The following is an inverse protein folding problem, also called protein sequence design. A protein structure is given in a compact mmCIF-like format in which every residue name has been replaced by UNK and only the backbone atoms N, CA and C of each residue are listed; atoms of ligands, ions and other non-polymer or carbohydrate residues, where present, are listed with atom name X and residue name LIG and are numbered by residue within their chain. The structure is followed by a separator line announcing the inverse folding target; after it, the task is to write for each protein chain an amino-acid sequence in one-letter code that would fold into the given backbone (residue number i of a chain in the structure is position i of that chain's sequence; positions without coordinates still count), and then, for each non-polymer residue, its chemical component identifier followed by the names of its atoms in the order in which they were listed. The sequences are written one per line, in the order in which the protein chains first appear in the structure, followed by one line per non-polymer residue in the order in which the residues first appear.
data_IF_297930666286
#
_entry.id   IF_297930666286
#
_cell.length_a   1.000
_cell.length_b   1.000
_cell.length_c   1.000
_cell.angle_alpha   90.00
_cell.angle_beta   90.00
_cell.angle_gamma   90.00
#
_symmetry.space_group_name_H-M   'P 1'
#
loop_
_entity.id
_entity.type
_entity.pdbx_description
1 polymer ?
#
# COMPACT_ATOMS: atom_id res chain seq x y z
N UNK A 1 3.74 9.15 23.95
CA UNK A 1 4.19 9.78 22.72
C UNK A 1 5.32 9.02 22.27
N UNK A 2 6.16 8.51 21.30
CA UNK A 2 7.20 8.24 21.12
C UNK A 2 7.61 9.86 20.09
N UNK A 3 8.98 10.28 20.15
CA UNK A 3 8.72 11.41 19.30
C UNK A 3 9.67 10.73 18.42
N UNK A 4 9.65 11.47 17.17
CA UNK A 4 10.29 10.74 15.75
C UNK A 4 11.74 11.32 15.77
N UNK A 5 12.43 10.21 15.20
CA UNK A 5 13.70 10.86 15.25
C UNK A 5 14.26 9.84 13.83
N UNK A 6 15.86 9.85 13.71
CA UNK A 6 16.03 9.06 12.97
C UNK A 6 16.18 7.23 12.61
N UNK A 7 16.06 6.97 13.96
CA UNK A 7 16.27 5.71 13.85
C UNK A 7 14.87 4.91 13.74
N UNK A 8 13.99 5.92 13.79
CA UNK A 8 12.77 5.66 13.67
C UNK A 8 11.91 6.07 12.80
N UNK A 9 12.25 6.84 12.04
CA UNK A 9 11.38 7.38 10.95
C UNK A 9 10.89 7.04 9.92
N UNK A 10 11.15 5.70 9.93
CA UNK A 10 10.63 4.31 8.54
C UNK A 10 9.56 4.01 9.32
N UNK A 11 9.33 4.00 10.37
CA UNK A 11 8.20 3.22 10.91
C UNK A 11 7.02 4.09 11.25
N UNK A 12 7.55 5.55 11.95
CA UNK A 12 6.67 6.25 12.23
C UNK A 12 5.78 6.75 10.79
N UNK A 13 6.61 6.91 9.90
CA UNK A 13 5.76 7.62 8.26
C UNK A 13 5.11 6.63 7.43
N UNK A 14 5.62 5.14 7.89
CA UNK A 14 4.62 4.18 7.51
C UNK A 14 3.52 3.92 8.13
N UNK A 15 3.38 4.29 9.71
CA UNK A 15 2.11 4.07 10.80
C UNK A 15 0.88 5.23 10.06
N UNK A 16 1.78 6.66 9.53
CA UNK A 16 0.86 7.50 9.19
C UNK A 16 0.23 7.14 7.72
N UNK A 17 0.62 6.39 6.84
CA UNK A 17 0.32 6.29 5.55
C UNK A 17 -0.55 5.55 5.77
N UNK A 18 -0.44 4.30 6.42
CA UNK A 18 -1.04 3.11 7.13
C UNK A 18 -2.55 3.45 7.72
N UNK A 19 -2.85 4.50 8.68
CA UNK A 19 -3.85 4.97 9.12
C UNK A 19 -4.63 5.68 8.19
N UNK A 20 -4.30 6.53 7.10
CA UNK A 20 -4.55 7.48 6.49
C UNK A 20 -5.25 6.34 5.39
N UNK A 21 -4.77 5.32 5.16
CA UNK A 21 -5.52 4.55 3.89
C UNK A 21 -6.34 3.94 4.61
N UNK A 22 -6.40 3.14 6.20
CA UNK A 22 -7.23 2.70 6.75
C UNK A 22 -8.15 3.60 6.46
N UNK A 23 -8.19 4.93 6.95
CA UNK A 23 -9.43 5.83 7.18
C UNK A 23 -10.29 6.19 5.83
N UNK A 24 -9.37 5.88 4.43
CA UNK A 24 -10.03 6.22 3.17
C UNK A 24 -10.75 5.58 3.14
N UNK A 25 -10.46 4.07 3.00
CA UNK A 25 -10.22 3.19 2.15
C UNK A 25 -12.16 1.92 3.18
N UNK A 26 -11.61 2.41 4.73
CA UNK A 26 -12.80 2.11 5.19
C UNK A 26 -12.96 0.80 5.91
N UNK A 27 -11.30 0.87 6.43
CA UNK A 27 -10.62 -0.42 6.96
C UNK A 27 -9.67 -1.55 6.54
N UNK A 28 -8.92 -2.28 7.24
CA UNK A 28 -8.22 -2.94 7.01
C UNK A 28 -8.88 -4.07 5.81
N UNK A 29 -8.43 -4.37 4.16
CA UNK A 29 -8.25 -5.70 3.63
C UNK A 29 -9.49 -5.07 2.42
N UNK A 30 -9.61 -3.74 2.28
CA UNK A 30 -10.71 -2.80 1.64
C UNK A 30 -9.59 -2.32 0.46
N UNK A 31 -10.04 -2.34 -0.70
CA UNK A 31 -9.38 -1.47 -1.76
C UNK A 31 -9.96 0.38 -2.10
N UNK A 32 -8.93 0.99 -1.91
CA UNK A 32 -9.66 1.85 -2.53
C UNK A 32 -8.89 2.66 -3.68
N UNK A 33 -9.70 3.00 -4.96
CA UNK A 33 -9.50 2.94 -6.05
C UNK A 33 -9.30 4.28 -6.35
N UNK A 34 -8.35 4.90 -7.23
CA UNK A 34 -8.46 6.46 -7.82
C UNK A 34 -8.72 6.13 -9.32
N UNK A 35 -9.91 6.54 -9.91
CA UNK A 35 -10.39 6.07 -10.82
C UNK A 35 -9.89 6.85 -11.73
N UNK A 36 -9.19 8.12 -11.67
CA UNK A 36 -8.74 9.42 -12.07
C UNK A 36 -7.65 9.79 -12.10
N UNK A 37 -6.98 10.37 -12.79
CA UNK A 37 -4.97 11.18 -12.14
C UNK A 37 -5.87 11.93 -11.01
N UNK A 38 -4.90 12.26 -10.04
CA UNK A 38 -5.06 13.30 -9.21
C UNK A 38 -4.99 14.65 -9.72
N UNK A 39 -6.18 15.52 -9.45
CA UNK A 39 -5.83 17.01 -9.82
C UNK A 39 -4.95 17.87 -9.11
N UNK A 40 -4.24 18.55 -10.11
CA UNK A 40 -3.23 19.41 -9.81
C UNK A 40 -3.00 20.05 -8.55
N UNK A 41 -4.20 20.84 -8.23
CA UNK A 41 -4.95 21.44 -6.97
C UNK A 41 -5.67 20.83 -5.55
N UNK A 42 -5.14 19.25 -6.02
CA UNK A 42 -5.64 18.51 -4.62
C UNK A 42 -4.93 17.42 -4.66
N UNK A 43 -3.74 17.78 -4.31
CA UNK A 43 -2.23 16.78 -4.34
C UNK A 43 -2.05 16.38 -2.80
N UNK A 44 -2.01 15.22 -1.75
CA UNK A 44 -2.26 15.51 -0.88
C UNK A 44 -0.43 15.47 -0.50
N UNK A 45 0.31 15.26 -1.47
CA UNK A 45 1.73 15.48 -1.62
C UNK A 45 2.30 15.61 -3.03
N UNK A 46 3.64 16.56 -2.72
CA UNK A 46 4.26 17.44 -3.51
C UNK A 46 4.54 16.36 -5.10
N UNK A 47 3.95 17.06 -6.24
CA UNK A 47 4.41 16.31 -7.51
C UNK A 47 3.83 15.27 -7.26
N UNK A 48 2.72 14.96 -6.82
CA UNK A 48 2.27 13.29 -7.31
C UNK A 48 2.39 12.90 -8.35
N UNK A 49 2.35 11.35 -8.85
CA UNK A 49 2.16 11.18 -10.42
C UNK A 49 0.76 11.25 -10.66
N UNK A 50 1.07 11.56 -12.09
CA UNK A 50 -0.55 11.38 -12.77
C UNK A 50 -0.44 10.89 -14.06
N UNK A 51 0.59 10.64 -14.29
CA UNK A 51 0.08 8.94 -15.09
C UNK A 51 -0.29 7.82 -14.73
N UNK A 52 -0.10 7.61 -13.72
CA UNK A 52 -0.60 6.09 -13.59
C UNK A 52 -2.17 6.12 -12.31
N UNK A 53 -2.67 4.99 -12.40
CA UNK A 53 -4.25 4.86 -11.53
C UNK A 53 -3.44 4.01 -10.31
N UNK A 54 -4.12 4.86 -9.04
CA UNK A 54 -3.49 3.72 -7.94
C UNK A 54 -4.50 3.18 -7.39
N UNK A 55 -4.82 1.93 -6.74
CA UNK A 55 -5.22 1.37 -5.66
C UNK A 55 -3.73 1.25 -4.59
N UNK A 56 -5.01 1.16 -3.60
CA UNK A 56 -4.50 0.86 -2.32
C UNK A 56 -5.07 0.16 -1.32
N UNK A 57 -4.22 -0.27 -0.37
CA UNK A 57 -4.84 -0.85 0.43
C UNK A 57 -4.18 -1.42 1.86
N UNK A 58 -4.85 -1.39 3.39
CA UNK A 58 -3.53 -1.81 4.24
C UNK A 58 -4.04 -3.34 4.52
N UNK A 59 -3.51 -4.15 4.89
CA UNK A 59 -3.47 -5.41 5.67
C UNK A 59 -2.85 -5.18 7.13
N UNK A 60 -3.12 -5.94 7.70
CA UNK A 60 -3.25 -6.46 9.38
C UNK A 60 -3.20 -8.16 9.06
N UNK A 61 -1.63 -8.21 9.17
CA UNK A 61 -1.48 -9.57 9.03
C UNK A 61 -0.82 -10.28 10.14
N UNK A 62 -2.13 -10.75 11.03
CA UNK A 62 -2.03 -11.29 12.02
C UNK A 62 -2.45 -12.54 11.74
N UNK A 63 -3.16 -13.05 10.98
CA UNK A 63 -3.40 -13.64 9.83
C UNK A 63 -3.30 -13.41 8.15
N UNK A 64 -2.83 -14.98 7.93
CA UNK A 64 -2.53 -14.57 6.48
C UNK A 64 -3.89 -14.29 5.51
N UNK A 65 -3.26 -13.08 4.63
CA UNK A 65 -4.17 -12.37 3.81
C UNK A 65 -3.84 -12.96 2.13
N UNK A 66 -4.65 -12.87 1.44
CA UNK A 66 -4.76 -13.35 -0.20
C UNK A 66 -4.96 -12.34 -0.74
N UNK A 67 -4.31 -11.84 -2.12
CA UNK A 67 -4.20 -10.99 -2.56
C UNK A 67 -4.40 -11.31 -4.00
N UNK A 68 -5.18 -11.26 -4.80
CA UNK A 68 -5.53 -11.57 -6.26
C UNK A 68 -5.24 -10.33 -7.41
N UNK A 69 -4.39 -10.68 -7.97
CA UNK A 69 -3.99 -9.70 -9.27
C UNK A 69 -5.10 -9.95 -10.49
N UNK A 70 -5.92 -9.98 -10.90
CA UNK A 70 -6.95 -10.37 -12.08
C UNK A 70 -5.90 -10.10 -13.70
N UNK A 71 -5.83 -10.61 -14.31
CA UNK A 71 -5.81 -10.59 -15.78
C UNK A 71 -6.47 -9.27 -16.25
N UNK A 72 -5.35 -8.47 -17.08
CA UNK A 72 -5.20 -7.36 -17.85
C UNK A 72 -5.56 -7.82 -19.61
N UNK A 73 -5.49 -6.84 -20.06
CA UNK A 73 -5.64 -6.59 -21.53
C UNK A 73 -4.37 -6.51 -22.23
N UNK A 74 -3.61 -6.72 -21.99
CA UNK A 74 -1.79 -6.50 -22.22
C UNK A 74 -1.70 -5.33 -21.46
N UNK A 75 -2.50 -4.17 -20.91
CA UNK A 75 -1.95 -3.35 -19.69
C UNK A 75 -0.91 -3.78 -18.87
N UNK A 76 0.10 -2.81 -18.46
CA UNK A 76 0.74 -2.81 -17.17
C UNK A 76 0.41 -2.58 -16.03
N UNK A 77 0.58 -3.52 -15.03
CA UNK A 77 -0.03 -3.62 -14.02
C UNK A 77 0.85 -4.02 -13.05
N UNK A 78 0.66 -3.46 -11.96
CA UNK A 78 2.00 -3.93 -10.61
C UNK A 78 1.33 -3.74 -9.25
N UNK A 79 1.51 -4.54 -8.33
CA UNK A 79 1.46 -4.51 -7.00
C UNK A 79 2.86 -4.59 -5.78
N UNK A 80 2.96 -3.36 -5.61
CA UNK A 80 3.77 -3.30 -4.55
C UNK A 80 3.50 -3.69 -3.13
N UNK A 81 4.14 -4.29 -2.46
CA UNK A 81 4.03 -4.76 -0.67
C UNK A 81 4.97 -4.05 0.04
N UNK A 82 4.65 -3.40 0.74
CA UNK A 82 5.38 -2.20 1.53
C UNK A 82 5.28 -2.31 3.14
N UNK A 83 6.69 -2.86 4.30
CA UNK A 83 6.28 -3.13 5.39
C UNK A 83 6.45 -1.46 6.18
N UNK A 84 6.23 -1.74 7.32
CA UNK A 84 6.26 -0.75 8.45
C UNK A 84 7.58 0.08 8.55
N UNK A 85 8.51 -0.92 7.99
CA UNK A 85 10.22 -0.35 8.17
C UNK A 85 10.57 0.01 6.59
N UNK A 86 9.87 -0.15 5.45
CA UNK A 86 9.70 0.43 4.50
C UNK A 86 10.60 -0.23 3.33
N UNK A 87 10.53 -1.93 3.34
CA UNK A 87 11.18 -2.75 2.71
C UNK A 87 10.09 -3.45 2.13
N UNK A 88 10.19 -3.63 0.70
CA UNK A 88 9.10 -3.65 -0.54
C UNK A 88 9.42 -4.40 -1.31
N UNK A 89 8.32 -5.45 -2.09
CA UNK A 89 8.65 -6.03 -2.81
C UNK A 89 7.69 -5.67 -3.83
N UNK A 90 7.34 -5.98 -4.86
CA UNK A 90 6.24 -6.36 -6.26
C UNK A 90 6.41 -7.16 -7.01
N UNK A 91 5.03 -7.58 -7.33
CA UNK A 91 4.56 -8.65 -8.24
C UNK A 91 3.82 -7.77 -9.64
N UNK A 92 4.07 -8.45 -10.68
CA UNK A 92 3.89 -8.02 -11.92
C UNK A 92 2.45 -8.73 -12.75
N UNK A 93 2.30 -10.11 -12.47
CA UNK A 93 2.03 -11.02 -12.88
C UNK A 93 0.62 -10.87 -12.08
N UNK A 94 -0.03 -11.57 -13.27
CA UNK A 94 -1.80 -11.46 -12.58
C UNK A 94 -1.35 -13.37 -11.78
N UNK A 95 -2.26 -13.35 -10.90
CA UNK A 95 -2.08 -14.35 -9.87
C UNK A 95 -2.68 -14.59 -8.32
N UNK A 96 -2.97 -15.16 -7.93
CA UNK A 96 -2.81 -15.80 -6.24
C UNK A 96 -1.73 -15.10 -5.35
N UNK A 97 -1.64 -13.84 -5.13
CA UNK A 97 -0.24 -14.14 -3.80
C UNK A 97 -0.90 -13.91 -2.20
N UNK A 98 -0.15 -15.41 -1.25
CA UNK A 98 -0.67 -15.08 -0.05
C UNK A 98 0.38 -14.62 1.01
N UNK A 99 -0.18 -13.53 1.41
CA UNK A 99 0.78 -12.19 2.42
C UNK A 99 1.00 -12.92 3.92
N UNK A 100 1.89 -13.32 4.44
CA UNK A 100 1.91 -12.98 5.97
C UNK A 100 3.01 -12.48 6.47
N UNK A 101 2.42 -12.15 7.87
CA UNK A 101 3.43 -11.39 8.55
C UNK A 101 4.81 -12.01 8.61
N UNK A 102 5.45 -12.95 8.02
CA UNK A 102 6.74 -13.67 7.96
C UNK A 102 7.27 -13.15 6.73
N UNK A 103 6.77 -13.36 6.01
CA UNK A 103 6.71 -13.01 4.49
C UNK A 103 6.91 -11.66 4.01
N UNK A 104 6.00 -10.82 4.66
CA UNK A 104 6.34 -9.18 4.75
C UNK A 104 7.13 -8.79 5.33
N UNK A 105 7.54 -9.23 6.84
CA UNK A 105 8.46 -8.77 7.92
C UNK A 105 7.95 -7.74 9.34
N UNK A 106 6.49 -7.41 8.85
CA UNK A 106 5.60 -6.38 9.72
C UNK A 106 4.60 -7.15 9.77
N UNK A 107 3.48 -6.83 10.89
CA UNK A 107 2.65 -6.68 10.78
C UNK A 107 1.62 -6.47 9.81
N UNK A 108 1.56 -5.10 9.64
CA UNK A 108 0.47 -4.15 8.84
C UNK A 108 1.42 -4.05 8.07
N UNK A 109 0.81 -3.88 6.31
CA UNK A 109 1.28 -3.82 4.95
C UNK A 109 0.52 -2.59 4.81
N UNK A 110 1.12 -2.38 3.65
CA UNK A 110 0.58 -1.09 2.81
C UNK A 110 0.49 -1.46 1.35
N UNK A 111 -0.13 -1.57 0.74
CA UNK A 111 -0.32 -2.24 -0.79
C UNK A 111 -0.79 -0.84 -2.07
N UNK A 112 0.00 -1.22 -2.83
CA UNK A 112 -0.25 0.33 -3.60
C UNK A 112 0.20 -0.47 -5.38
#
# INVERSE_FOLDING_TARGET
MQDVNVANFARAESDVAIEKTYDTAGGFGRWFHLRAPTPIDNQPVIRMNRDTLYSSAVLDLIEPATVVMPETDGRYQSLQVINQDHYSFAKVEPGRYELTEELVGTRYAYLI
#
